data_IF_129883780115
#
_entry.id   IF_129883780115
#
_cell.length_a   1.000
_cell.length_b   1.000
_cell.length_c   1.000
_cell.angle_alpha   90.00
_cell.angle_beta   90.00
_cell.angle_gamma   90.00
#
_symmetry.space_group_name_H-M   'P 1'
#
loop_
_entity.id
_entity.type
_entity.pdbx_description
1 polymer ?
#
# COMPACT_ATOMS: atom_id res chain seq x y z
N UNK A 1 6.82 10.24 6.24
CA UNK A 1 5.29 10.64 6.35
C UNK A 1 5.16 10.09 7.81
N UNK A 2 4.68 10.44 8.88
CA UNK A 2 4.38 9.96 9.88
C UNK A 2 2.50 9.72 10.06
N UNK A 3 2.53 8.55 10.29
CA UNK A 3 1.64 8.29 10.66
C UNK A 3 1.10 8.61 12.36
N UNK A 4 0.03 9.07 12.86
CA UNK A 4 0.44 10.02 14.37
C UNK A 4 -1.04 8.83 14.79
N UNK A 5 -0.77 8.48 16.07
CA UNK A 5 -1.84 7.54 17.03
C UNK A 5 -2.09 6.54 16.36
N UNK A 6 -1.66 5.65 14.93
CA UNK A 6 -2.04 4.81 14.53
C UNK A 6 -2.62 3.06 15.33
N UNK A 7 -3.59 2.79 15.60
CA UNK A 7 -3.72 1.49 15.74
C UNK A 7 -3.88 0.43 14.83
N UNK A 8 -3.00 -0.61 15.35
CA UNK A 8 -2.75 -1.72 14.00
C UNK A 8 -3.17 -3.19 15.33
N UNK A 9 -2.70 -4.00 14.47
CA UNK A 9 -2.60 -5.26 14.90
C UNK A 9 -1.19 -6.06 14.99
N UNK A 10 -0.46 -6.75 16.00
CA UNK A 10 0.67 -7.16 15.98
C UNK A 10 0.30 -8.90 16.31
N UNK A 11 0.27 -9.08 15.87
CA UNK A 11 -0.69 -10.77 15.41
C UNK A 11 -1.88 -11.22 16.00
N UNK A 12 -2.08 -11.38 17.23
CA UNK A 12 -3.93 -10.62 17.71
C UNK A 12 -4.13 -9.35 18.99
N UNK A 13 -2.77 -8.80 18.90
CA UNK A 13 -2.75 -7.96 19.98
C UNK A 13 -3.23 -6.47 19.19
N UNK A 14 -4.05 -5.65 19.63
CA UNK A 14 -4.42 -4.42 19.53
C UNK A 14 -3.59 -3.02 19.97
N UNK A 15 -2.65 -2.59 19.40
CA UNK A 15 -1.30 -1.96 19.32
C UNK A 15 -1.58 -0.70 19.07
N UNK A 16 -1.30 0.63 19.74
CA UNK A 16 -1.60 1.78 19.63
C UNK A 16 0.34 2.31 19.41
N UNK A 17 0.26 3.29 18.35
CA UNK A 17 2.43 3.41 18.22
C UNK A 17 1.64 4.54 17.04
N UNK A 18 3.07 5.51 17.20
CA UNK A 18 3.06 5.79 15.75
C UNK A 18 4.32 5.50 14.71
N UNK A 19 3.89 5.12 13.57
CA UNK A 19 4.45 4.82 12.29
C UNK A 19 5.29 5.48 11.36
N UNK A 20 6.30 5.47 10.80
CA UNK A 20 7.06 6.36 10.03
C UNK A 20 7.57 5.81 8.74
N UNK A 21 6.81 6.54 7.44
CA UNK A 21 7.49 5.59 6.73
C UNK A 21 8.60 6.67 5.65
N UNK A 22 9.06 5.79 5.39
CA UNK A 22 10.32 6.96 4.31
C UNK A 22 10.61 5.72 3.04
N UNK A 23 10.87 6.87 1.82
CA UNK A 23 11.02 5.92 0.83
C UNK A 23 10.16 4.41 0.46
N UNK A 24 8.94 4.62 0.41
CA UNK A 24 7.71 3.70 0.49
C UNK A 24 7.95 2.73 1.74
N UNK A 25 8.61 2.64 3.16
CA UNK A 25 8.93 1.82 3.33
C UNK A 25 8.84 1.77 5.31
N UNK A 26 8.36 1.08 5.64
CA UNK A 26 7.97 1.44 7.15
C UNK A 26 9.53 1.41 7.82
N UNK A 27 9.95 2.27 8.52
CA UNK A 27 11.04 2.60 8.93
C UNK A 27 11.54 2.50 10.58
N UNK A 28 10.08 3.00 10.86
CA UNK A 28 10.14 3.26 12.70
C UNK A 28 9.29 3.05 13.53
N UNK A 29 9.13 1.76 13.84
CA UNK A 29 7.06 2.35 14.77
C UNK A 29 7.50 2.35 16.19
N UNK A 30 6.75 3.07 16.89
CA UNK A 30 7.20 3.42 18.46
C UNK A 30 6.04 4.27 19.04
N UNK A 31 5.92 4.41 20.34
CA UNK A 31 4.94 5.33 20.76
C UNK A 31 4.98 6.68 20.77
N UNK A 32 6.16 7.39 20.55
CA UNK A 32 5.85 8.75 20.71
C UNK A 32 7.21 9.46 19.58
N UNK A 33 6.66 9.33 18.48
CA UNK A 33 8.05 9.99 17.01
C UNK A 33 7.41 11.33 17.42
N UNK A 34 8.08 12.16 17.52
CA UNK A 34 8.11 13.91 16.68
C UNK A 34 8.31 13.72 15.40
N UNK A 35 7.66 14.70 14.29
CA UNK A 35 7.99 15.10 13.32
C UNK A 35 9.53 15.30 12.65
N UNK A 36 9.98 15.31 11.70
CA UNK A 36 11.54 15.98 11.05
C UNK A 36 10.94 16.29 10.03
N UNK A 37 12.20 16.86 9.40
CA UNK A 37 12.54 17.54 8.07
C UNK A 37 10.73 18.19 7.19
N UNK A 38 9.59 18.10 7.91
CA UNK A 38 8.40 19.01 7.67
C UNK A 38 8.05 17.73 6.95
N UNK A 39 8.10 16.18 6.85
CA UNK A 39 7.51 15.05 6.73
C UNK A 39 6.18 15.56 7.07
N UNK A 40 5.55 14.94 5.80
CA UNK A 40 3.66 14.78 5.90
C UNK A 40 3.65 13.48 7.44
N UNK A 41 2.37 14.72 8.25
CA UNK A 41 2.28 13.75 9.01
C UNK A 41 0.60 13.82 9.24
N UNK A 42 0.09 12.10 9.64
CA UNK A 42 -1.51 11.98 9.35
C UNK A 42 -1.86 11.41 11.37
N UNK A 43 -2.85 12.14 11.38
CA UNK A 43 -3.65 11.89 13.09
C UNK A 43 -4.50 10.61 12.46
N UNK A 44 -4.63 9.29 12.80
CA UNK A 44 -5.11 8.49 13.06
C UNK A 44 -5.98 7.99 13.98
N UNK A 45 -6.04 8.81 15.02
CA UNK A 45 -6.72 7.92 16.72
C UNK A 45 -7.51 7.12 16.96
N UNK A 46 -8.55 7.46 15.47
CA UNK A 46 -9.89 6.70 15.39
C UNK A 46 -9.69 5.52 14.62
N UNK A 47 -8.95 5.32 13.34
CA UNK A 47 -8.74 4.72 12.80
C UNK A 47 -7.67 3.34 12.99
N UNK A 48 -7.76 2.26 11.88
CA UNK A 48 -7.22 1.08 11.94
C UNK A 48 -5.89 1.31 10.74
N UNK A 49 -4.85 1.07 11.17
CA UNK A 49 -4.19 0.76 10.20
C UNK A 49 -3.91 -0.31 9.59
N UNK A 50 -4.15 -1.15 8.53
CA UNK A 50 -3.90 -2.25 8.25
C UNK A 50 -3.41 -2.47 7.00
N UNK A 51 -2.54 -3.52 7.14
CA UNK A 51 -1.39 -4.06 5.80
C UNK A 51 -2.89 -3.65 4.66
N UNK A 52 -2.26 -3.42 3.46
CA UNK A 52 -2.94 -3.40 2.58
C UNK A 52 -3.55 -4.96 2.08
N UNK A 53 -4.77 -4.90 1.28
CA UNK A 53 -5.38 -6.45 1.05
C UNK A 53 -4.52 -6.84 -0.28
N UNK A 54 -4.19 -7.83 -0.64
CA UNK A 54 -3.87 -8.43 -1.57
C UNK A 54 -5.21 -9.57 -2.19
N UNK A 55 -5.62 -9.03 -3.48
CA UNK A 55 -6.59 -9.88 -4.04
C UNK A 55 -6.24 -10.81 -5.44
N UNK A 56 -6.54 -11.82 -4.81
CA UNK A 56 -5.49 -12.78 -6.10
C UNK A 56 -7.03 -13.42 -7.09
N UNK A 57 -7.94 -13.04 -7.02
CA UNK A 57 -8.74 -13.65 -7.34
C UNK A 57 -9.80 -12.75 -8.60
N UNK A 58 -9.42 -11.15 -8.77
CA UNK A 58 -9.95 -10.29 -9.60
C UNK A 58 -10.04 -11.16 -10.99
N UNK A 59 -11.46 -10.86 -11.03
CA UNK A 59 -12.39 -11.15 -12.69
C UNK A 59 -13.01 -10.11 -13.28
N UNK A 60 -12.58 -9.57 -14.30
CA UNK A 60 -13.75 -8.66 -15.21
C UNK A 60 -13.17 -8.23 -16.53
N UNK A 61 -14.15 -7.48 -17.14
CA UNK A 61 -13.67 -7.31 -18.75
C UNK A 61 -13.83 -5.58 -18.51
N UNK A 62 -13.62 -5.02 -17.31
CA UNK A 62 -13.24 -4.05 -17.38
C UNK A 62 -11.59 -3.63 -17.70
N UNK A 63 -11.64 -2.24 -17.73
CA UNK A 63 -10.61 -1.54 -18.19
C UNK A 63 -9.46 -2.01 -16.65
N UNK A 64 -7.73 -2.34 -17.25
CA UNK A 64 -7.09 -1.62 -15.65
C UNK A 64 -6.93 -0.87 -15.24
N UNK A 65 -7.14 0.41 -15.65
CA UNK A 65 -7.30 1.50 -14.79
C UNK A 65 -8.32 2.21 -13.71
N UNK A 66 -9.55 1.26 -14.75
CA UNK A 66 -10.96 1.04 -13.66
C UNK A 66 -10.94 0.07 -12.47
N UNK A 67 -10.08 -0.96 -12.87
CA UNK A 67 -9.99 -2.06 -11.66
C UNK A 67 -8.98 -1.64 -10.71
N UNK A 68 -8.11 -1.11 -11.12
CA UNK A 68 -7.35 -0.87 -9.92
C UNK A 68 -7.99 0.77 -9.08
N UNK A 69 -8.52 1.61 -9.74
CA UNK A 69 -9.36 2.78 -9.30
C UNK A 69 -10.11 2.41 -7.68
N UNK A 70 -11.18 1.54 -8.45
CA UNK A 70 -11.68 0.29 -7.50
C UNK A 70 -11.10 -0.36 -6.54
N UNK A 71 -10.30 -0.61 -6.78
CA UNK A 71 -9.56 -1.79 -5.67
C UNK A 71 -8.92 -0.78 -4.95
N UNK A 72 -8.12 0.35 -5.13
CA UNK A 72 -7.51 1.02 -4.12
C UNK A 72 -8.52 1.43 -3.25
N UNK A 73 -9.16 2.05 -3.76
CA UNK A 73 -10.64 2.56 -2.64
C UNK A 73 -11.14 1.56 -1.68
N UNK A 74 -11.13 0.44 -2.23
CA UNK A 74 -11.05 -0.86 -1.21
C UNK A 74 -10.51 -1.49 -0.40
N UNK A 75 -9.11 -0.52 -0.24
CA UNK A 75 -7.71 -0.84 0.66
C UNK A 75 -6.79 -1.82 0.32
N UNK A 76 -6.94 -1.54 -1.00
CA UNK A 76 -5.97 -3.38 -1.97
C UNK A 76 -5.55 -2.46 -2.29
N UNK A 77 -3.84 -2.89 -2.11
CA UNK A 77 -2.64 -2.16 -2.45
C UNK A 77 -2.11 -3.19 -3.56
N UNK A 78 -2.47 -4.33 -4.09
CA UNK A 78 -1.67 -5.25 -4.56
C UNK A 78 -2.86 -6.23 -5.36
N UNK A 79 -2.96 -6.70 -6.60
CA UNK A 79 -3.93 -7.71 -7.13
C UNK A 79 -3.55 -8.79 -8.18
N UNK A 80 -3.53 -9.94 -8.27
CA UNK A 80 -3.06 -11.05 -9.48
C UNK A 80 -3.08 -10.55 -10.49
N UNK A 81 -4.18 -9.59 -11.05
CA UNK A 81 -4.51 -8.75 -12.26
C UNK A 81 -3.04 -7.94 -12.78
N UNK A 82 -2.78 -7.15 -11.64
CA UNK A 82 -1.73 -6.27 -11.59
C UNK A 82 -0.05 -6.70 -12.16
N UNK A 83 -0.38 -8.16 -11.33
CA UNK A 83 1.14 -9.24 -11.79
C UNK A 83 1.22 -9.47 -13.60
N UNK A 84 -0.18 -9.78 -13.77
CA UNK A 84 0.14 -10.42 -15.37
C UNK A 84 -0.20 -9.52 -16.20
N UNK A 85 -0.51 -8.49 -16.01
CA UNK A 85 -0.36 -7.00 -17.06
C UNK A 85 0.88 -6.30 -16.54
N UNK A 86 1.76 -6.04 -15.59
CA UNK A 86 2.92 -6.10 -15.63
C UNK A 86 4.17 -6.93 -16.27
N UNK A 87 4.10 -8.27 -16.14
CA UNK A 87 4.97 -9.16 -17.27
C UNK A 87 4.49 -8.77 -18.41
N UNK A 88 2.76 -8.97 -18.58
CA UNK A 88 3.20 -9.23 -20.15
C UNK A 88 3.66 -7.91 -20.84
N UNK A 89 3.35 -6.52 -20.13
CA UNK A 89 4.07 -4.94 -20.73
C UNK A 89 5.66 -5.77 -20.58
N UNK A 90 6.11 -6.40 -20.09
CA UNK A 90 7.63 -5.86 -19.73
C UNK A 90 8.01 -7.32 -20.93
N UNK A 91 7.43 -8.40 -21.09
CA UNK A 91 7.67 -8.78 -22.15
C UNK A 91 7.44 -7.72 -23.69
N UNK A 92 6.67 -7.77 -23.71
CA UNK A 92 6.33 -6.90 -24.63
C UNK A 92 7.29 -5.79 -25.40
N UNK A 93 7.85 -5.14 -24.20
CA UNK A 93 8.88 -3.98 -23.96
C UNK A 93 10.07 -4.93 -24.31
N UNK A 94 10.63 -5.52 -23.94
CA UNK A 94 11.61 -6.36 -24.15
C UNK A 94 11.68 -6.92 -26.17
N UNK A 95 10.65 -7.37 -26.02
CA UNK A 95 10.36 -7.80 -27.74
C UNK A 95 10.62 -6.42 -28.69
N UNK A 96 9.84 -5.31 -28.33
CA UNK A 96 10.50 -4.40 -29.37
C UNK A 96 11.83 -3.43 -29.02
N UNK A 97 12.64 -3.79 -27.93
CA UNK A 97 13.91 -2.97 -27.71
C UNK A 97 14.55 -4.26 -28.45
N UNK A 98 14.68 -5.30 -28.69
CA UNK A 98 15.83 -6.31 -29.43
C UNK A 98 15.62 -6.50 -31.38
N UNK A 99 14.74 -5.58 -31.86
CA UNK A 99 14.86 -4.76 -33.09
C UNK A 99 15.12 -3.67 -33.40
#
# INVERSE_FOLDING_TARGET
MLLKNASFYDDEILRRADIRLKDSLITEIKENLSPINNEEVIECGDLFVLPSFIDLSVTGLESYENLKQKAFKGGLGYSMFLIAIKAALKILWQLKTTN
#
